data_IF_041253341738
#
_entry.id   IF_041253341738
#
_cell.length_a   1.000
_cell.length_b   1.000
_cell.length_c   1.000
_cell.angle_alpha   90.00
_cell.angle_beta   90.00
_cell.angle_gamma   90.00
#
_symmetry.space_group_name_H-M   'P 1'
#
loop_
_entity.id
_entity.type
_entity.pdbx_description
1 polymer ?
#
# COMPACT_ATOMS: atom_id res chain seq x y z
N UNK A 1 4.26 -7.96 -2.57
CA UNK A 1 4.20 -8.27 -3.79
C UNK A 1 2.82 -8.21 -4.69
N UNK A 2 3.56 -8.24 -6.11
CA UNK A 2 2.32 -8.10 -7.16
C UNK A 2 2.13 -8.59 -8.34
N UNK A 3 1.31 -9.12 -8.77
CA UNK A 3 0.78 -10.35 -10.19
C UNK A 3 -0.38 -9.60 -10.86
N UNK A 4 0.14 -9.17 -11.94
CA UNK A 4 -1.28 -9.03 -12.61
C UNK A 4 -1.93 -10.21 -13.16
N UNK A 5 -2.20 -11.23 -11.91
CA UNK A 5 -3.41 -12.57 -12.05
C UNK A 5 -4.71 -12.03 -12.08
N UNK A 6 -5.30 -12.31 -13.16
CA UNK A 6 -6.88 -12.02 -12.87
C UNK A 6 -7.64 -12.51 -12.77
N UNK A 7 -9.08 -12.34 -12.32
CA UNK A 7 -10.19 -13.27 -11.84
C UNK A 7 -10.62 -14.20 -12.38
N UNK A 8 -10.63 -14.27 -13.69
CA UNK A 8 -11.22 -15.16 -14.79
C UNK A 8 -10.01 -16.02 -14.89
N UNK A 9 -9.12 -15.77 -14.95
CA UNK A 9 -7.97 -16.66 -15.22
C UNK A 9 -6.35 -16.64 -14.74
N UNK A 10 -6.46 -16.15 -13.63
CA UNK A 10 -5.29 -16.65 -12.63
C UNK A 10 -5.08 -17.33 -11.81
N UNK A 11 -3.91 -17.55 -11.28
CA UNK A 11 -3.20 -18.72 -10.43
C UNK A 11 -4.16 -18.47 -9.07
N UNK A 12 -4.85 -19.19 -8.68
CA UNK A 12 -4.91 -19.03 -6.99
C UNK A 12 -3.51 -18.86 -6.05
N UNK A 13 -2.64 -19.84 -6.66
CA UNK A 13 -1.57 -19.85 -5.79
C UNK A 13 -1.02 -18.60 -5.79
N UNK A 14 -0.57 -17.64 -6.70
CA UNK A 14 -0.39 -16.45 -7.14
C UNK A 14 -1.81 -15.57 -6.07
N UNK A 15 -3.11 -15.70 -6.36
CA UNK A 15 -4.43 -15.17 -4.96
C UNK A 15 -3.40 -15.47 -3.92
N UNK A 16 -3.50 -16.64 -3.54
CA UNK A 16 -3.45 -16.48 -2.00
C UNK A 16 -1.83 -16.33 -1.77
N UNK A 17 -0.83 -16.23 -2.27
CA UNK A 17 0.80 -15.69 -1.93
C UNK A 17 0.25 -14.31 -1.61
N UNK A 18 -0.03 -13.34 -2.69
CA UNK A 18 -0.87 -12.28 -2.53
C UNK A 18 -1.45 -11.37 -1.16
N UNK A 19 -2.53 -12.45 -0.90
CA UNK A 19 -3.32 -12.51 0.66
C UNK A 19 -2.66 -12.17 1.29
N UNK A 20 -1.39 -13.66 1.66
CA UNK A 20 -0.81 -14.18 2.79
C UNK A 20 0.01 -12.65 2.92
N UNK A 21 0.76 -12.58 2.04
CA UNK A 21 2.10 -11.57 2.07
C UNK A 21 1.64 -9.96 2.33
N UNK A 22 0.64 -9.48 1.36
CA UNK A 22 -0.53 -7.94 1.39
C UNK A 22 -1.33 -7.78 2.24
N UNK A 23 -1.55 -8.98 2.90
CA UNK A 23 -3.42 -8.74 3.99
C UNK A 23 -3.09 -9.46 5.13
N UNK A 24 -2.53 -10.32 4.93
CA UNK A 24 -2.24 -11.22 6.20
C UNK A 24 -1.36 -10.56 7.34
N UNK A 25 0.06 -11.01 6.19
CA UNK A 25 1.61 -10.46 6.98
C UNK A 25 1.03 -9.01 7.15
N UNK A 26 0.76 -8.20 6.73
CA UNK A 26 0.18 -6.39 7.49
C UNK A 26 -0.36 -6.57 8.63
N UNK A 27 -1.68 -7.43 8.88
CA UNK A 27 -2.37 -7.29 10.01
C UNK A 27 -1.44 -8.35 11.18
N UNK A 28 -1.08 -9.20 10.99
CA UNK A 28 -0.20 -9.82 11.96
C UNK A 28 1.00 -8.77 12.58
N UNK A 29 1.81 -8.34 11.26
CA UNK A 29 2.96 -7.43 12.05
C UNK A 29 2.43 -6.06 12.81
N UNK A 30 1.40 -5.79 12.50
CA UNK A 30 0.52 -4.29 12.84
C UNK A 30 0.32 -4.87 14.75
N UNK A 31 -0.14 -6.14 14.83
CA UNK A 31 -0.48 -6.33 15.84
C UNK A 31 0.42 -6.14 16.46
N UNK A 32 1.61 -7.15 16.27
CA UNK A 32 2.81 -6.81 16.85
C UNK A 32 3.65 -5.90 17.36
N UNK A 33 3.66 -5.14 16.12
CA UNK A 33 4.18 -3.75 16.58
C UNK A 33 3.21 -2.70 17.78
N UNK A 34 1.99 -2.85 17.59
CA UNK A 34 1.24 -2.28 18.70
C UNK A 34 1.41 -2.60 19.92
N UNK A 35 1.72 -3.92 20.47
CA UNK A 35 2.53 -4.53 21.25
C UNK A 35 3.43 -4.23 22.06
N UNK A 36 4.54 -3.94 21.24
CA UNK A 36 6.04 -3.70 21.42
C UNK A 36 6.05 -1.89 21.60
N UNK A 37 4.97 -1.22 21.38
CA UNK A 37 4.88 0.14 21.21
C UNK A 37 5.31 0.77 22.37
N UNK A 38 5.98 2.17 22.90
CA UNK A 38 5.78 2.57 24.41
C UNK A 38 4.70 3.11 24.38
N UNK A 39 3.79 3.07 25.50
CA UNK A 39 2.84 3.56 26.50
C UNK A 39 2.91 5.48 26.00
N UNK A 40 3.66 6.14 25.72
CA UNK A 40 3.98 7.26 24.71
C UNK A 40 3.15 7.80 23.54
N UNK A 41 2.62 6.57 23.20
CA UNK A 41 2.63 6.78 21.78
C UNK A 41 3.22 6.01 20.78
N UNK A 42 2.82 6.11 19.38
CA UNK A 42 4.12 5.65 18.28
C UNK A 42 2.84 5.95 17.36
N UNK A 43 3.44 5.42 15.77
CA UNK A 43 2.79 5.60 14.90
C UNK A 43 3.26 4.42 13.73
N UNK A 44 2.34 4.14 13.09
CA UNK A 44 2.42 3.07 11.79
C UNK A 44 2.26 3.70 10.78
N UNK A 45 2.97 3.42 9.54
CA UNK A 45 2.86 3.55 8.30
C UNK A 45 2.51 2.01 7.18
N UNK A 46 1.31 1.94 6.74
CA UNK A 46 0.78 1.38 5.61
C UNK A 46 1.08 1.63 4.37
N UNK A 47 1.89 1.02 3.31
CA UNK A 47 2.01 1.02 2.20
C UNK A 47 1.04 0.22 0.98
N UNK A 48 0.02 1.00 1.27
CA UNK A 48 -1.34 0.62 -0.10
C UNK A 48 -0.78 0.96 -1.10
N UNK A 49 -1.60 1.24 -2.38
CA UNK A 49 -1.37 1.88 -3.54
C UNK A 49 -2.32 2.57 -4.32
N UNK A 50 -2.41 3.39 -5.35
CA UNK A 50 -3.16 3.58 -6.17
C UNK A 50 -4.51 2.61 -6.02
N UNK A 51 -4.28 1.49 -6.16
CA UNK A 51 -4.99 0.62 -6.63
C UNK A 51 -5.66 0.12 -5.18
N UNK A 52 -5.98 0.44 -4.01
CA UNK A 52 -6.50 0.04 -2.96
C UNK A 52 -7.35 1.31 -3.23
N UNK A 53 -7.96 2.39 -3.72
CA UNK A 53 -8.57 3.58 -3.98
C UNK A 53 -9.69 3.57 -4.94
N UNK A 54 -9.15 2.50 -6.46
CA UNK A 54 -9.79 2.31 -7.66
C UNK A 54 -9.31 0.86 -8.55
N UNK A 55 -9.68 0.33 -8.79
CA UNK A 55 -9.70 -1.14 -9.54
C UNK A 55 -8.99 -0.50 -10.83
N UNK A 56 -8.12 -0.84 -11.24
CA UNK A 56 -7.38 -0.37 -12.86
C UNK A 56 -8.33 -1.75 -13.77
N UNK A 57 -8.25 -1.35 -14.74
CA UNK A 57 -8.48 -2.59 -15.95
C UNK A 57 -7.94 -4.09 -15.75
N UNK A 58 -6.55 -4.00 -15.31
CA UNK A 58 -5.67 -4.88 -15.42
C UNK A 58 -5.49 -5.39 -13.56
N UNK A 59 -6.42 -4.52 -12.98
CA UNK A 59 -6.33 -4.62 -11.41
C UNK A 59 -5.87 -6.23 -11.02
N UNK A 60 -6.65 -7.22 -11.57
CA UNK A 60 -6.77 -8.83 -10.86
C UNK A 60 -7.01 -8.69 -9.75
N UNK A 61 -6.22 -9.58 -9.38
CA UNK A 61 -6.62 -9.86 -7.74
C UNK A 61 -5.22 -8.85 -6.74
N UNK A 62 -4.88 -7.89 -7.19
CA UNK A 62 -4.00 -7.58 -7.03
C UNK A 62 -4.60 -6.29 -5.59
N UNK A 63 -5.60 -5.19 -6.96
CA UNK A 63 -5.99 -4.42 -6.35
C UNK A 63 -7.10 -4.91 -4.97
N UNK A 64 -7.92 -5.79 -4.87
CA UNK A 64 -8.48 -6.56 -3.44
C UNK A 64 -7.63 -6.36 -2.17
N UNK A 65 -6.29 -6.92 -2.54
CA UNK A 65 -5.42 -6.73 -1.58
C UNK A 65 -5.62 -5.93 -0.99
N UNK A 66 -5.32 -4.64 -2.18
CA UNK A 66 -4.76 -3.27 -1.31
C UNK A 66 -6.06 -2.45 -0.73
N UNK A 67 -7.37 -2.78 -1.09
CA UNK A 67 -8.21 -2.13 -0.56
C UNK A 67 -8.42 -2.74 0.59
N UNK A 68 -8.02 -4.38 0.86
CA UNK A 68 -7.99 -4.88 2.33
C UNK A 68 -6.81 -4.05 3.26
N UNK A 69 -5.83 -3.64 2.60
CA UNK A 69 -4.78 -2.62 3.77
C UNK A 69 -5.49 -1.47 4.04
N UNK A 70 -5.74 -0.94 3.01
CA UNK A 70 -6.83 0.31 3.90
C UNK A 70 -7.56 0.03 4.66
N UNK A 71 -8.98 -0.89 4.86
CA UNK A 71 -9.81 -1.47 5.71
C UNK A 71 -8.94 -1.80 6.95
N UNK A 72 -7.92 -2.51 6.53
CA UNK A 72 -7.08 -2.68 7.80
C UNK A 72 -6.63 -1.55 9.03
N UNK A 73 -6.04 -0.83 7.88
CA UNK A 73 -5.67 0.84 8.61
C UNK A 73 -6.76 1.53 9.25
N UNK A 74 -7.85 1.42 8.89
CA UNK A 74 -9.47 2.24 9.25
C UNK A 74 -9.61 1.74 10.30
N UNK A 75 -9.41 0.07 10.55
CA UNK A 75 -9.87 -0.34 11.61
C UNK A 75 -8.97 -0.78 12.69
N UNK A 76 -7.84 -0.66 12.69
CA UNK A 76 -6.71 0.23 13.45
C UNK A 76 -6.90 1.11 14.43
N UNK A 77 -6.91 2.19 13.28
CA UNK A 77 -7.53 3.61 13.91
C UNK A 77 -8.93 3.37 14.29
N UNK A 78 -9.40 3.04 14.38
CA UNK A 78 -11.38 3.20 14.92
C UNK A 78 -10.83 2.55 16.34
N UNK A 79 -10.03 1.39 16.55
CA UNK A 79 -9.45 0.40 17.69
C UNK A 79 -8.77 1.15 18.99
N UNK A 80 -7.45 1.81 17.93
CA UNK A 80 -6.60 2.78 19.00
C UNK A 80 -7.55 3.94 19.12
N UNK A 81 -8.55 4.58 18.91
CA UNK A 81 -9.51 5.28 19.56
C UNK A 81 -10.46 4.86 20.26
N UNK A 82 -11.74 3.53 19.72
CA UNK A 82 -12.20 3.10 21.61
C UNK A 82 -11.30 2.46 22.23
N UNK A 83 -10.36 1.97 22.15
CA UNK A 83 -8.72 1.82 23.48
C UNK A 83 -8.57 2.99 24.09
N UNK A 84 -8.77 4.11 23.94
CA UNK A 84 -7.92 5.39 24.36
C UNK A 84 -6.46 5.34 24.48
N UNK A 85 -6.11 4.53 23.09
CA UNK A 85 -4.51 4.18 22.78
C UNK A 85 -4.09 5.48 21.95
N UNK A 86 -2.87 6.36 22.68
CA UNK A 86 -2.19 7.21 21.97
C UNK A 86 -1.75 6.83 20.87
N UNK A 87 -1.55 5.70 20.21
CA UNK A 87 -0.64 5.50 19.03
C UNK A 87 -2.03 5.88 17.61
N UNK A 88 -1.27 6.00 16.64
CA UNK A 88 -1.58 6.37 15.25
C UNK A 88 -1.30 5.73 14.12
N UNK A 89 -2.30 5.46 13.26
CA UNK A 89 -1.93 5.03 12.19
C UNK A 89 -2.32 5.62 10.69
N UNK A 90 -1.54 5.81 9.67
CA UNK A 90 -1.87 6.32 8.46
C UNK A 90 -1.23 5.28 7.01
N UNK A 91 -1.36 5.40 6.30
CA UNK A 91 -1.24 4.83 4.83
C UNK A 91 -0.39 5.68 4.29
N UNK A 92 0.25 5.35 2.89
CA UNK A 92 0.78 5.42 1.73
C UNK A 92 0.27 4.83 0.71
N UNK A 93 -0.13 5.53 -0.31
CA UNK A 93 -0.95 4.79 -1.53
C UNK A 93 -0.07 5.06 -2.73
N UNK A 94 0.59 4.99 -3.33
CA UNK A 94 1.78 5.16 -4.18
C UNK A 94 1.23 5.03 -5.57
N UNK A 95 1.17 5.93 -6.75
CA UNK A 95 1.32 4.85 -8.81
C UNK A 95 2.28 4.09 -8.69
N UNK A 96 2.48 4.02 -9.50
CA UNK A 96 4.03 3.09 -10.36
C UNK A 96 5.27 4.18 -9.62
N UNK A 97 5.77 3.10 -8.99
CA UNK A 97 7.04 3.27 -8.44
C UNK A 97 8.23 2.62 -9.05
N UNK A 98 9.58 2.99 -9.41
CA UNK A 98 10.72 2.52 -10.39
C UNK A 98 11.08 1.61 -9.48
N UNK A 99 10.86 0.05 -9.10
CA UNK A 99 11.07 -0.43 -8.16
C UNK A 99 11.05 -2.02 -8.61
N UNK A 100 12.00 -3.39 -8.49
CA UNK A 100 11.47 -4.36 -8.84
C UNK A 100 10.19 -4.96 -8.79
N UNK A 101 9.53 -4.27 -8.05
CA UNK A 101 8.28 -4.64 -7.94
C UNK A 101 7.20 -4.72 -9.05
N UNK A 102 6.70 -3.33 -10.12
CA UNK A 102 7.34 -3.23 -11.00
C UNK A 102 7.17 -4.14 -12.33
N UNK A 103 8.74 -5.08 -12.24
CA UNK A 103 9.21 -5.77 -12.89
C UNK A 103 8.06 -7.16 -12.72
N UNK A 104 8.00 -7.29 -11.48
CA UNK A 104 7.32 -8.70 -11.28
C UNK A 104 6.27 -8.74 -11.57
N UNK A 105 5.15 -6.79 -11.07
CA UNK A 105 3.75 -7.19 -11.48
C UNK A 105 3.71 -7.42 -13.04
N UNK A 106 4.80 -6.61 -13.73
CA UNK A 106 4.68 -7.08 -15.18
C UNK A 106 5.09 -8.27 -15.98
N UNK A 107 5.63 -9.34 -15.17
CA UNK A 107 6.27 -10.19 -15.47
C UNK A 107 5.72 -11.44 -17.14
N UNK A 108 5.92 -11.41 -17.20
CA UNK A 108 5.60 -12.17 -18.93
C UNK A 108 4.19 -10.71 -19.93
N UNK A 109 4.77 -9.68 -19.42
CA UNK A 109 4.25 -8.34 -20.16
C UNK A 109 5.33 -7.33 -20.32
N UNK A 110 6.36 -7.58 -20.99
CA UNK A 110 7.36 -6.50 -21.08
C UNK A 110 7.17 -5.72 -21.46
N UNK A 111 6.34 -5.89 -22.71
CA UNK A 111 6.07 -4.71 -24.10
C UNK A 111 4.87 -3.31 -23.03
N UNK A 112 4.20 -4.09 -22.46
CA UNK A 112 3.01 -3.20 -21.79
C UNK A 112 4.05 -2.27 -20.47
N UNK A 113 4.98 -2.65 -19.66
CA UNK A 113 5.72 -2.32 -19.20
C UNK A 113 6.54 -1.30 -19.59
N UNK A 114 7.36 -1.96 -20.86
CA UNK A 114 8.08 -0.48 -22.00
C UNK A 114 7.40 0.54 -22.36
N UNK A 115 5.80 0.39 -22.78
CA UNK A 115 4.94 1.44 -23.31
C UNK A 115 4.74 2.27 -22.06
N UNK A 116 4.42 1.94 -20.68
CA UNK A 116 4.16 2.43 -19.45
C UNK A 116 5.25 3.36 -19.09
N UNK A 117 6.45 2.95 -19.16
CA UNK A 117 7.61 3.64 -18.85
C UNK A 117 8.55 4.99 -19.85
N UNK A 118 7.46 4.65 -21.11
CA UNK A 118 7.69 5.70 -22.00
C UNK A 118 6.58 7.09 -22.22
N UNK A 119 5.37 6.31 -21.27
CA UNK A 119 4.83 7.36 -21.57
C UNK A 119 4.61 8.13 -19.91
N UNK A 120 5.06 7.24 -19.18
CA UNK A 120 4.65 7.46 -17.83
C UNK A 120 6.48 7.82 -16.77
N UNK A 121 6.45 8.88 -16.71
CA UNK A 121 7.79 9.05 -15.44
C UNK A 121 6.99 8.47 -14.51
N UNK A 122 8.01 7.50 -13.92
CA UNK A 122 7.79 6.74 -12.69
C UNK A 122 8.15 7.48 -11.34
N UNK A 123 7.31 7.31 -10.11
CA UNK A 123 8.19 8.11 -8.80
C UNK A 123 9.54 7.34 -8.77
N UNK A 124 10.54 8.23 -7.92
CA UNK A 124 11.09 7.11 -7.65
C UNK A 124 11.04 6.99 -6.02
N UNK A 125 11.67 5.94 -5.57
CA UNK A 125 11.51 5.25 -4.23
C UNK A 125 11.82 6.22 -2.68
N UNK A 126 12.61 7.52 -3.42
CA UNK A 126 12.67 8.45 -2.29
C UNK A 126 11.20 9.30 -1.92
N UNK A 127 10.45 9.22 -3.45
CA UNK A 127 9.52 9.92 -2.93
C UNK A 127 8.52 9.45 -2.40
N UNK A 128 8.07 8.10 -2.09
CA UNK A 128 7.66 7.38 -1.06
C UNK A 128 8.08 7.70 0.24
N UNK A 129 9.46 7.55 0.72
CA UNK A 129 10.04 7.93 1.48
C UNK A 129 9.69 8.75 2.43
N UNK A 130 9.89 10.14 1.26
CA UNK A 130 9.36 11.32 1.99
C UNK A 130 8.11 11.34 2.63
N UNK A 131 6.80 10.82 1.96
CA UNK A 131 5.46 10.62 2.20
C UNK A 131 5.46 10.49 3.54
N UNK A 132 6.18 9.54 4.08
CA UNK A 132 6.45 8.22 5.01
C UNK A 132 6.56 8.98 6.18
N UNK A 133 7.65 10.01 6.00
CA UNK A 133 8.28 10.49 6.88
C UNK A 133 7.59 11.81 7.48
N UNK A 134 6.99 12.53 6.11
CA UNK A 134 5.29 13.07 6.47
C UNK A 134 4.46 12.92 7.36
N UNK A 135 4.05 11.72 7.45
CA UNK A 135 3.17 11.19 8.22
C UNK A 135 3.83 10.40 9.82
N UNK A 136 4.85 10.35 9.76
CA UNK A 136 5.75 9.97 11.31
C UNK A 136 6.23 11.03 11.40
N UNK A 137 6.25 12.21 10.99
CA UNK A 137 7.18 13.68 11.86
C UNK A 137 5.38 14.64 11.99
N UNK A 138 4.38 14.75 11.64
CA UNK A 138 3.47 14.94 12.01
C UNK A 138 3.01 15.46 13.71
N UNK A 139 2.59 16.59 14.36
CA UNK A 139 2.55 16.96 15.27
C UNK A 139 1.72 16.11 16.08
N UNK A 140 2.14 15.61 17.56
CA UNK A 140 0.92 14.46 18.16
C UNK A 140 -0.41 14.82 17.90
N UNK A 141 -0.72 16.24 17.99
CA UNK A 141 -2.64 15.93 17.18
C UNK A 141 -2.99 16.09 16.12
N UNK A 142 -2.33 15.86 15.38
CA UNK A 142 -2.55 15.63 13.82
C UNK A 142 -2.40 13.98 13.58
N UNK A 143 -3.05 13.87 12.98
CA UNK A 143 -3.03 12.37 12.26
C UNK A 143 -3.37 12.51 10.88
N UNK A 144 -2.80 12.17 9.88
CA UNK A 144 -2.66 11.81 8.56
C UNK A 144 -2.77 10.37 8.08
N UNK A 145 -4.19 10.42 7.72
CA UNK A 145 -5.18 9.36 7.44
C UNK A 145 -4.56 8.74 6.04
N UNK A 146 -4.08 8.58 5.05
CA UNK A 146 -3.92 8.43 3.91
C UNK A 146 -3.02 9.45 3.29
N UNK A 147 -2.03 9.55 2.66
CA UNK A 147 -1.36 9.78 1.27
C UNK A 147 -1.37 9.37 0.28
N UNK A 148 -1.79 10.30 -0.66
CA UNK A 148 -1.82 9.36 -2.33
C UNK A 148 -0.90 9.81 -3.17
N UNK A 149 -0.06 9.38 -3.85
CA UNK A 149 0.89 10.43 -4.71
C UNK A 149 0.76 9.36 -5.86
N UNK A 150 1.43 10.33 -6.78
CA UNK A 150 1.51 9.72 -8.37
C UNK A 150 2.14 10.93 -9.47
N UNK A 151 3.01 10.01 -10.38
CA UNK A 151 3.37 10.94 -11.05
C UNK A 151 2.16 11.75 -11.86
N UNK A 152 2.92 13.24 -12.05
CA UNK A 152 2.05 13.98 -12.69
C UNK A 152 1.49 13.55 -14.30
N UNK A 153 2.04 12.66 -14.85
CA UNK A 153 2.31 12.10 -16.02
C UNK A 153 1.41 10.53 -16.07
N UNK A 154 1.36 10.05 -14.89
CA UNK A 154 0.14 9.26 -14.63
C UNK A 154 -1.30 9.23 -14.92
N UNK A 155 -1.62 8.83 -16.00
CA UNK A 155 -3.28 8.64 -16.11
C UNK A 155 -3.72 7.95 -15.13
N UNK A 156 -4.77 8.68 -14.73
CA UNK A 156 -6.60 8.17 -13.69
C UNK A 156 -7.24 6.84 -14.09
#
# INVERSE_FOLDING_TARGET
>A
IAYLSSLLEGSVEEWDEMWEVNVRAVAVCTKHAIAMMPGEGGRIVNVSSLSGHRVPPTGGFYAPTKFAVKGLTESLRNELKTANLPHQIGSVSPGFVDTPLVNAYFRGREEDLSSLRQKTRMLDPEDIARAVLHILEAPPHVEIGDVVLRSGDQKV
#
